data_IF_585475460874
#
_entry.id   IF_585475460874
#
_cell.length_a   1.000
_cell.length_b   1.000
_cell.length_c   1.000
_cell.angle_alpha   90.00
_cell.angle_beta   90.00
_cell.angle_gamma   90.00
#
_symmetry.space_group_name_H-M   'P 1'
#
loop_
_entity.id
_entity.type
_entity.pdbx_description
1 polymer ?
#
# COMPACT_ATOMS: atom_id res chain seq x y z
N UNK A 1 19.28 64.10 15.08
CA UNK A 1 20.01 62.63 14.38
C UNK A 1 19.63 61.41 15.14
N UNK A 2 18.50 60.94 14.91
CA UNK A 2 18.65 59.64 15.45
C UNK A 2 17.91 58.36 14.39
N UNK A 3 18.36 58.09 13.84
CA UNK A 3 18.11 56.87 13.14
C UNK A 3 17.15 55.61 13.70
N UNK A 4 15.92 55.43 13.75
CA UNK A 4 15.56 54.45 13.85
C UNK A 4 15.53 53.37 12.85
N UNK A 5 16.38 52.15 13.09
CA UNK A 5 16.18 51.10 12.72
C UNK A 5 15.52 49.73 13.06
N UNK A 6 14.23 49.57 12.33
CA UNK A 6 13.54 48.69 12.10
C UNK A 6 13.90 47.19 11.52
N UNK A 7 14.49 46.32 12.77
CA UNK A 7 14.72 44.98 12.38
C UNK A 7 13.47 44.30 11.92
N UNK A 8 13.34 43.72 10.58
CA UNK A 8 11.94 42.97 9.98
C UNK A 8 12.45 41.50 9.88
N UNK A 9 12.33 40.78 11.35
CA UNK A 9 12.25 39.45 10.74
C UNK A 9 11.03 38.92 9.89
N UNK A 10 11.94 38.11 9.11
CA UNK A 10 11.11 37.46 8.03
C UNK A 10 11.33 35.54 7.98
N UNK A 11 10.08 35.31 9.17
CA UNK A 11 10.17 34.08 9.36
C UNK A 11 9.79 33.51 7.89
N UNK A 12 11.15 32.72 7.33
CA UNK A 12 10.66 31.74 6.41
C UNK A 12 10.00 30.43 7.21
N UNK A 13 9.10 30.27 6.84
CA UNK A 13 8.40 28.73 7.23
C UNK A 13 8.61 27.87 5.98
N UNK A 14 10.19 27.12 6.35
CA UNK A 14 10.22 25.95 5.87
C UNK A 14 9.03 25.12 6.06
N UNK A 15 8.11 24.75 5.01
CA UNK A 15 7.10 23.77 4.92
C UNK A 15 7.88 22.52 4.25
N UNK A 16 8.45 21.68 5.34
CA UNK A 16 9.11 20.95 4.84
C UNK A 16 7.29 19.63 4.86
N UNK A 17 7.46 19.66 3.36
CA UNK A 17 6.01 18.56 3.72
C UNK A 17 6.73 16.88 3.11
N UNK A 18 6.97 16.79 4.44
CA UNK A 18 6.85 15.19 4.73
C UNK A 18 5.92 14.27 3.97
N UNK A 19 5.71 13.92 3.05
CA UNK A 19 4.58 13.68 2.10
C UNK A 19 4.28 12.16 3.23
N UNK A 20 2.66 11.97 3.72
CA UNK A 20 1.90 11.04 4.83
C UNK A 20 2.55 9.83 4.37
N UNK A 21 2.75 8.95 5.01
CA UNK A 21 2.71 7.55 4.32
C UNK A 21 1.43 6.90 3.92
N UNK A 22 1.45 6.04 3.20
CA UNK A 22 0.73 5.62 2.39
C UNK A 22 -0.13 4.79 3.10
N UNK A 23 -1.81 5.53 3.45
CA UNK A 23 -2.63 4.24 3.92
C UNK A 23 -3.79 3.57 3.38
N UNK A 24 -3.68 2.55 2.37
CA UNK A 24 -4.48 2.19 1.76
C UNK A 24 -5.80 0.71 1.57
N UNK A 25 -6.22 0.68 1.06
CA UNK A 25 -7.33 -0.05 1.04
C UNK A 25 -7.66 -0.74 -0.08
N UNK A 26 -7.88 -1.65 -0.67
CA UNK A 26 -8.08 -2.47 -2.00
C UNK A 26 -9.67 -2.01 -2.01
N UNK A 27 -10.07 -1.59 -3.24
CA UNK A 27 -11.23 -1.74 -3.74
C UNK A 27 -11.85 -1.98 -5.15
N UNK A 28 -12.60 -3.42 -4.78
CA UNK A 28 -12.93 -4.07 -6.25
C UNK A 28 -14.44 -2.98 -6.99
N UNK A 29 -14.15 -3.44 -8.69
CA UNK A 29 -14.95 -3.28 -9.06
C UNK A 29 -16.65 -2.94 -8.90
N UNK A 30 -17.08 -4.17 -8.42
CA UNK A 30 -18.15 -4.05 -7.93
C UNK A 30 -18.59 -3.29 -6.34
N UNK A 31 -17.63 -3.07 -6.23
CA UNK A 31 -17.86 -2.18 -4.69
C UNK A 31 -17.71 -0.68 -4.80
N UNK A 32 -16.99 -0.28 -5.85
CA UNK A 32 -16.91 0.85 -6.57
C UNK A 32 -18.34 1.46 -7.25
N UNK A 33 -18.73 0.43 -7.99
CA UNK A 33 -20.38 0.68 -8.65
C UNK A 33 -21.61 0.56 -7.79
N UNK A 34 -20.70 0.35 -6.24
CA UNK A 34 -22.16 0.82 -5.33
C UNK A 34 -22.10 1.83 -4.07
N UNK A 35 -22.69 2.68 -5.28
CA UNK A 35 -22.94 4.62 -4.20
C UNK A 35 -22.62 4.64 -2.78
N UNK A 36 -23.77 3.47 -2.22
CA UNK A 36 -23.95 3.69 -0.63
C UNK A 36 -22.52 3.12 0.03
N UNK A 37 -22.44 2.10 -0.56
CA UNK A 37 -20.97 1.17 -0.03
C UNK A 37 -20.10 2.27 -0.23
N UNK A 38 -19.61 2.67 -1.14
CA UNK A 38 -18.31 3.46 -1.79
C UNK A 38 -18.19 4.41 -0.87
N UNK A 39 -19.19 5.55 -0.22
CA UNK A 39 -19.59 6.29 0.43
C UNK A 39 -19.37 5.98 2.05
N UNK A 40 -19.92 5.22 2.71
CA UNK A 40 -19.80 4.04 3.82
C UNK A 40 -18.00 3.72 4.21
N UNK A 41 -17.63 3.45 2.82
CA UNK A 41 -15.89 3.50 2.86
C UNK A 41 -14.95 4.40 3.01
N UNK A 42 -15.38 5.67 2.16
CA UNK A 42 -14.78 6.71 2.02
C UNK A 42 -15.11 7.50 3.22
N UNK A 43 -16.09 7.71 4.10
CA UNK A 43 -16.25 8.15 5.65
C UNK A 43 -15.43 7.35 6.61
N UNK A 44 -15.46 5.66 6.63
CA UNK A 44 -14.61 5.12 7.34
C UNK A 44 -13.18 5.47 7.33
N UNK A 45 -12.56 5.52 6.40
CA UNK A 45 -11.48 6.13 5.89
C UNK A 45 -10.85 7.23 6.34
N UNK A 46 -11.76 8.20 6.52
CA UNK A 46 -11.17 9.31 6.77
C UNK A 46 -11.04 9.46 8.25
N UNK A 47 -12.12 8.82 8.91
CA UNK A 47 -12.38 8.73 10.26
C UNK A 47 -11.19 8.50 10.78
N UNK A 48 -10.22 7.21 10.01
CA UNK A 48 -9.61 6.48 10.68
C UNK A 48 -7.75 6.54 9.95
N UNK A 49 -8.09 7.51 9.15
CA UNK A 49 -6.57 8.05 8.31
C UNK A 49 -6.61 7.10 7.70
N UNK A 50 -7.22 6.68 6.96
CA UNK A 50 -6.86 5.83 5.08
C UNK A 50 -7.07 7.20 4.30
N UNK A 51 -5.68 6.74 3.67
CA UNK A 51 -6.04 8.08 2.29
C UNK A 51 -5.50 7.92 1.06
N UNK A 52 -5.25 6.60 1.16
CA UNK A 52 -5.55 5.61 -0.36
C UNK A 52 -6.32 4.90 -1.27
N UNK A 53 -6.91 5.03 -1.70
CA UNK A 53 -7.72 3.54 -2.30
C UNK A 53 -7.16 3.16 -3.54
N UNK A 54 -6.77 1.57 -3.66
CA UNK A 54 -6.10 0.76 -4.64
C UNK A 54 -7.64 0.23 -5.67
N UNK A 55 -7.82 0.66 -6.56
CA UNK A 55 -8.88 0.83 -7.09
C UNK A 55 -8.74 -0.20 -8.34
N UNK A 56 -9.79 -1.23 -8.60
CA UNK A 56 -9.00 -2.33 -9.77
C UNK A 56 -10.04 -1.46 -11.15
N UNK A 57 -9.31 -1.76 -11.83
CA UNK A 57 -9.66 -0.83 -13.08
C UNK A 57 -9.47 -2.04 -14.42
N UNK A 58 -10.47 -3.05 -14.29
CA UNK A 58 -10.68 -3.76 -15.34
C UNK A 58 -11.27 -3.95 -16.72
N UNK A 59 -12.13 -2.98 -16.20
CA UNK A 59 -13.50 -3.14 -17.38
C UNK A 59 -13.85 -1.24 -17.22
N UNK A 60 -14.06 -0.89 -18.18
CA UNK A 60 -14.26 0.54 -17.93
C UNK A 60 -15.97 0.21 -17.81
N UNK A 61 -16.81 1.17 -17.52
CA UNK A 61 -18.15 1.73 -17.18
C UNK A 61 -18.47 2.78 -17.20
N UNK A 62 -19.44 3.20 -17.55
CA UNK A 62 -20.04 4.73 -17.42
C UNK A 62 -20.17 5.32 -16.52
N UNK A 63 -19.60 4.56 -15.05
CA UNK A 63 -19.09 5.32 -14.11
C UNK A 63 -18.34 5.34 -13.33
N UNK A 64 -17.05 4.80 -14.11
CA UNK A 64 -16.20 4.57 -13.21
C UNK A 64 -15.66 5.81 -12.72
N UNK A 65 -15.40 7.19 -14.16
CA UNK A 65 -14.90 8.21 -13.87
C UNK A 65 -15.38 9.11 -13.02
N UNK A 66 -17.30 8.98 -12.39
CA UNK A 66 -17.64 9.41 -11.37
C UNK A 66 -17.48 8.96 -10.57
N UNK A 67 -17.12 7.29 -10.04
CA UNK A 67 -16.74 7.23 -8.44
C UNK A 67 -15.39 7.33 -8.20
N UNK A 68 -14.34 7.39 -9.39
CA UNK A 68 -12.93 7.96 -9.08
C UNK A 68 -12.74 9.64 -8.63
N UNK A 69 -13.74 10.59 -9.10
CA UNK A 69 -14.02 11.83 -9.06
C UNK A 69 -13.97 11.86 -7.39
N UNK A 70 -15.35 11.51 -7.00
CA UNK A 70 -16.28 11.34 -5.42
C UNK A 70 -15.14 10.75 -4.87
N UNK A 71 -13.86 9.78 -4.78
CA UNK A 71 -12.90 8.73 -4.17
C UNK A 71 -12.04 10.14 -4.19
N UNK A 72 -11.61 11.33 -4.95
CA UNK A 72 -10.63 12.12 -5.03
C UNK A 72 -11.01 13.62 -4.17
N UNK A 73 -12.38 13.94 -4.85
CA UNK A 73 -12.96 15.30 -4.03
C UNK A 73 -12.82 15.14 -2.66
N UNK A 74 -12.75 13.83 -1.97
CA UNK A 74 -13.02 13.47 -0.88
C UNK A 74 -11.14 13.80 -0.25
N UNK A 75 -10.40 13.96 -0.96
CA UNK A 75 -9.18 14.05 -0.32
C UNK A 75 -8.63 12.43 -0.48
N UNK A 76 -8.71 11.64 -1.07
CA UNK A 76 -8.33 10.36 -1.13
C UNK A 76 -7.49 9.99 -2.07
N UNK A 77 -6.58 9.43 -2.15
CA UNK A 77 -5.61 9.24 -3.09
C UNK A 77 -5.94 7.99 -4.04
N UNK A 78 -5.88 7.81 -5.34
CA UNK A 78 -6.43 7.16 -6.10
C UNK A 78 -5.36 6.37 -7.13
N UNK A 79 -4.69 4.94 -6.41
CA UNK A 79 -4.33 4.05 -7.14
C UNK A 79 -4.74 3.13 -8.14
N UNK A 80 -4.89 3.30 -9.08
CA UNK A 80 -5.52 2.33 -10.33
C UNK A 80 -4.49 1.26 -10.53
N UNK A 81 -5.13 -0.05 -9.96
CA UNK A 81 -4.67 -1.72 -10.19
C UNK A 81 -5.34 -1.81 -11.30
N UNK A 82 -4.31 -2.70 -12.26
CA UNK A 82 -4.51 -3.25 -13.49
C UNK A 82 -3.96 -4.70 -12.96
N UNK A 83 -4.70 -5.72 -13.46
CA UNK A 83 -4.33 -7.09 -13.61
C UNK A 83 -3.82 -7.35 -15.89
N UNK A 84 -2.30 -7.45 -15.20
CA UNK A 84 -2.09 -7.53 -16.40
C UNK A 84 -2.10 -8.96 -16.69
N UNK A 85 -1.92 -9.53 -16.37
CA UNK A 85 -2.24 -11.51 -16.23
C UNK A 85 -3.31 -12.46 -15.33
N UNK A 86 -4.66 -12.39 -15.96
CA UNK A 86 -5.00 -12.67 -15.76
C UNK A 86 -5.06 -14.65 -15.27
N UNK A 87 -4.66 -15.33 -14.12
CA UNK A 87 -4.91 -16.30 -13.42
C UNK A 87 -2.86 -16.62 -13.83
N UNK A 88 -2.56 -15.59 -13.99
CA UNK A 88 -0.90 -15.87 -14.29
C UNK A 88 -0.81 -15.99 -15.75
N UNK A 89 -0.04 -15.58 -16.47
CA UNK A 89 0.36 -15.35 -18.04
C UNK A 89 0.81 -16.76 -18.33
N UNK A 90 0.26 -17.24 -19.91
CA UNK A 90 1.24 -17.94 -20.46
C UNK A 90 2.22 -17.79 -21.39
N UNK A 91 3.57 -18.02 -21.81
CA UNK A 91 4.26 -17.59 -22.23
C UNK A 91 4.01 -17.13 -23.79
N UNK A 92 2.76 -16.93 -24.47
CA UNK A 92 2.26 -16.25 -25.58
C UNK A 92 1.67 -14.62 -24.97
N UNK A 93 0.75 -14.84 -24.02
CA UNK A 93 0.22 -13.81 -23.28
C UNK A 93 1.76 -13.22 -23.31
N UNK A 94 2.53 -13.54 -21.65
CA UNK A 94 3.90 -12.59 -21.46
C UNK A 94 4.89 -11.88 -22.04
N UNK A 95 4.88 -12.52 -23.25
CA UNK A 95 6.05 -12.48 -24.18
C UNK A 95 5.23 -11.62 -25.68
N UNK A 96 3.88 -11.30 -25.83
CA UNK A 96 2.74 -10.61 -26.84
C UNK A 96 2.69 -9.02 -25.95
N UNK A 97 3.50 -8.39 -27.19
CA UNK A 97 3.36 -6.78 -26.83
C UNK A 97 1.81 -6.26 -27.08
N UNK A 98 1.31 -6.83 -28.33
CA UNK A 98 -0.35 -6.83 -28.48
C UNK A 98 -0.98 -6.85 -27.15
N UNK A 99 -0.92 -7.81 -26.46
CA UNK A 99 -1.76 -8.09 -25.37
C UNK A 99 -1.36 -6.45 -23.99
N UNK A 100 0.21 -6.66 -24.17
CA UNK A 100 0.69 -5.52 -23.24
C UNK A 100 -0.03 -4.31 -23.55
N UNK A 101 -0.51 -4.05 -24.81
CA UNK A 101 -1.10 -2.83 -25.35
C UNK A 101 -2.85 -2.64 -25.20
N UNK A 102 -3.29 -3.89 -25.06
CA UNK A 102 -4.88 -3.71 -24.42
C UNK A 102 -4.44 -3.90 -23.73
N UNK A 103 -4.17 -4.02 -22.39
CA UNK A 103 -3.59 -3.97 -20.98
C UNK A 103 -3.71 -2.38 -20.25
N UNK A 104 -2.48 -2.08 -21.69
CA UNK A 104 -2.35 -0.64 -21.49
C UNK A 104 -3.34 0.61 -21.46
N UNK A 105 -4.14 0.00 -22.62
CA UNK A 105 -5.92 0.83 -22.75
C UNK A 105 -6.37 1.15 -21.56
N UNK A 106 -6.15 0.28 -20.44
CA UNK A 106 -6.56 0.38 -19.19
C UNK A 106 -5.75 1.76 -18.65
N UNK A 107 -4.73 1.24 -18.64
CA UNK A 107 -3.83 2.35 -18.01
C UNK A 107 -3.68 3.99 -18.63
N UNK A 108 -4.02 4.12 -19.68
CA UNK A 108 -4.11 5.15 -20.23
C UNK A 108 -5.60 5.58 -19.92
N UNK A 109 -6.83 5.20 -19.55
CA UNK A 109 -7.49 5.46 -19.26
C UNK A 109 -7.96 5.91 -18.15
N UNK A 110 -7.17 5.26 -16.67
CA UNK A 110 -7.12 5.65 -15.49
C UNK A 110 -6.35 7.19 -15.29
N UNK A 111 -5.35 7.26 -15.99
CA UNK A 111 -4.40 8.18 -16.16
C UNK A 111 -5.15 9.34 -16.33
N UNK A 112 -6.06 9.37 -17.48
CA UNK A 112 -7.02 10.42 -17.81
C UNK A 112 -8.17 10.38 -16.99
N UNK A 113 -8.41 9.79 -16.26
CA UNK A 113 -9.38 9.36 -15.18
C UNK A 113 -8.39 10.27 -13.69
N UNK A 114 -7.22 10.70 -13.82
CA UNK A 114 -6.74 11.23 -12.55
C UNK A 114 -6.16 10.30 -11.81
N UNK A 115 -5.13 9.03 -12.12
CA UNK A 115 -4.55 8.26 -11.78
C UNK A 115 -3.53 8.89 -10.67
N UNK A 116 -3.38 8.68 -9.56
CA UNK A 116 -2.05 9.20 -8.89
C UNK A 116 -0.75 8.28 -9.08
N UNK A 117 -1.34 6.99 -8.84
CA UNK A 117 -0.30 5.89 -9.17
C UNK A 117 -1.02 4.83 -10.22
N UNK A 118 0.04 4.13 -10.49
CA UNK A 118 -0.22 2.70 -11.52
C UNK A 118 0.20 1.63 -10.66
N UNK A 119 -0.75 0.69 -10.76
CA UNK A 119 -0.42 -0.20 -10.07
C UNK A 119 -0.83 -1.69 -10.65
N UNK A 120 0.49 -2.30 -11.33
CA UNK A 120 0.45 -3.68 -11.96
C UNK A 120 0.28 -4.81 -11.03
N UNK A 121 -1.00 -5.96 -11.04
CA UNK A 121 -1.00 -6.72 -9.97
C UNK A 121 -1.20 -7.75 -11.64
N UNK A 122 -0.63 -9.26 -10.71
CA UNK A 122 -0.23 -10.98 -11.30
C UNK A 122 0.48 -10.50 -13.12
N UNK A 123 1.61 -9.74 -12.57
CA UNK A 123 2.70 -9.52 -13.51
C UNK A 123 3.70 -10.80 -12.97
N UNK A 124 3.20 -11.72 -13.41
CA UNK A 124 3.26 -12.93 -13.48
C UNK A 124 3.15 -14.13 -14.30
N UNK A 125 3.97 -14.98 -14.63
CA UNK A 125 3.74 -16.67 -15.13
C UNK A 125 2.44 -17.25 -14.08
N UNK A 126 1.74 -18.17 -15.27
CA UNK A 126 1.09 -19.31 -14.79
C UNK A 126 2.04 -19.93 -13.60
N UNK A 127 1.21 -20.66 -11.94
CA UNK A 127 1.86 -21.58 -11.62
C UNK A 127 2.22 -23.14 -11.88
N UNK A 128 1.43 -23.16 -13.33
CA UNK A 128 1.78 -24.46 -14.20
C UNK A 128 3.39 -24.76 -15.06
N UNK A 129 3.33 -23.57 -14.71
CA UNK A 129 4.59 -23.15 -16.00
C UNK A 129 6.15 -23.64 -14.97
N UNK A 130 6.99 -24.18 -15.76
CA UNK A 130 8.26 -24.85 -15.13
C UNK A 130 9.29 -23.67 -14.75
N UNK A 131 10.04 -23.75 -13.65
CA UNK A 131 11.07 -22.94 -13.06
C UNK A 131 12.27 -22.58 -14.13
N UNK A 132 11.83 -21.53 -14.39
CA UNK A 132 13.17 -21.08 -15.27
C UNK A 132 13.69 -19.72 -15.10
N UNK A 133 15.61 -19.44 -15.00
CA UNK A 133 15.90 -17.69 -15.06
C UNK A 133 14.82 -16.82 -16.42
N UNK A 134 14.74 -17.53 -17.30
CA UNK A 134 14.00 -16.68 -18.50
C UNK A 134 12.49 -15.94 -18.00
N UNK A 135 11.97 -16.78 -16.91
CA UNK A 135 10.28 -16.20 -16.80
C UNK A 135 11.04 -14.77 -15.91
N UNK A 136 11.97 -14.80 -15.40
CA UNK A 136 11.86 -12.81 -14.48
C UNK A 136 12.57 -12.06 -15.55
N UNK A 137 13.40 -12.56 -16.41
CA UNK A 137 13.85 -11.48 -17.72
C UNK A 137 12.37 -11.31 -18.40
N UNK A 138 11.65 -12.00 -18.90
CA UNK A 138 10.32 -12.03 -19.41
C UNK A 138 9.54 -10.98 -18.76
N UNK A 139 9.04 -11.10 -16.94
CA UNK A 139 8.16 -10.43 -16.47
C UNK A 139 9.53 -8.87 -16.46
N UNK A 140 10.29 -8.97 -15.97
CA UNK A 140 10.91 -7.59 -16.54
C UNK A 140 11.06 -7.07 -17.35
N UNK A 141 10.56 -7.47 -18.59
CA UNK A 141 10.46 -6.85 -19.98
C UNK A 141 8.80 -6.23 -20.31
N UNK A 142 8.12 -6.84 -19.36
CA UNK A 142 6.85 -6.42 -19.48
C UNK A 142 6.73 -4.87 -18.55
N UNK A 143 7.36 -5.26 -17.00
CA UNK A 143 7.79 -4.18 -16.07
C UNK A 143 8.36 -3.17 -17.08
N UNK A 144 9.02 -3.10 -17.58
CA UNK A 144 9.87 -1.91 -18.08
C UNK A 144 9.00 -1.43 -19.30
N UNK A 145 8.78 -1.96 -20.40
CA UNK A 145 7.56 -1.65 -20.84
C UNK A 145 6.66 -0.18 -20.52
N UNK A 146 6.10 -0.90 -19.33
CA UNK A 146 4.91 -0.03 -18.80
C UNK A 146 5.45 1.10 -17.90
N UNK A 147 7.24 1.17 -17.27
CA UNK A 147 7.46 2.04 -16.72
C UNK A 147 7.73 2.88 -17.21
N UNK A 148 8.34 2.87 -18.79
CA UNK A 148 8.61 3.35 -20.11
C UNK A 148 7.35 4.50 -19.95
N UNK A 149 6.37 4.26 -20.36
CA UNK A 149 5.11 4.34 -21.09
C UNK A 149 4.42 5.31 -20.00
N UNK A 150 4.40 4.62 -18.06
CA UNK A 150 3.77 5.79 -17.23
C UNK A 150 4.91 6.88 -16.93
N UNK A 151 5.87 6.69 -16.73
CA UNK A 151 7.22 7.46 -16.58
C UNK A 151 7.00 9.07 -17.44
N UNK A 152 6.76 8.60 -18.77
CA UNK A 152 6.38 10.04 -19.49
C UNK A 152 5.58 10.61 -19.69
N UNK A 153 4.72 10.16 -18.51
CA UNK A 153 3.40 10.90 -17.50
C UNK A 153 3.63 11.46 -16.75
N UNK A 154 4.75 11.56 -15.83
CA UNK A 154 4.91 11.67 -14.77
C UNK A 154 4.73 10.88 -13.49
N UNK A 155 3.98 9.51 -14.07
CA UNK A 155 2.66 8.64 -12.94
C UNK A 155 3.98 7.61 -12.53
N UNK A 156 4.09 7.62 -11.27
CA UNK A 156 4.53 6.19 -10.35
C UNK A 156 4.04 4.72 -10.86
N UNK A 157 4.92 3.87 -11.23
CA UNK A 157 4.83 2.24 -11.05
C UNK A 157 4.75 1.34 -9.94
N UNK A 158 3.62 1.09 -9.11
CA UNK A 158 3.48 -0.13 -8.55
C UNK A 158 3.90 -1.45 -9.37
N UNK A 159 4.55 -2.65 -8.31
CA UNK A 159 3.76 -3.74 -8.49
C UNK A 159 3.88 -4.61 -7.82
N UNK A 160 2.38 -5.43 -7.67
CA UNK A 160 2.13 -6.59 -6.49
C UNK A 160 3.26 -7.42 -6.73
N UNK A 161 3.72 -8.08 -5.66
CA UNK A 161 4.36 -9.40 -5.91
C UNK A 161 4.11 -10.23 -4.77
N UNK A 162 3.87 -11.80 -4.99
CA UNK A 162 3.92 -12.83 -4.45
C UNK A 162 4.39 -13.02 -3.28
N UNK A 163 4.17 -12.91 -1.58
CA UNK A 163 4.62 -12.88 -0.25
C UNK A 163 6.46 -13.51 -0.51
N UNK A 164 6.07 -14.96 -1.45
CA UNK A 164 7.72 -15.62 -1.38
C UNK A 164 8.41 -14.92 -1.94
N UNK A 165 7.99 -14.24 -3.20
CA UNK A 165 9.08 -13.46 -3.44
C UNK A 165 10.15 -12.19 -2.19
N UNK A 166 10.15 -12.55 -1.57
CA UNK A 166 10.22 -11.50 -0.23
C UNK A 166 11.63 -12.17 0.34
N UNK A 167 11.50 -13.48 0.18
CA UNK A 167 12.67 -14.66 0.65
C UNK A 167 13.76 -14.71 -0.31
N UNK A 168 13.47 -15.20 -1.97
CA UNK A 168 13.96 -15.18 -2.80
C UNK A 168 13.44 -15.11 -3.79
N UNK A 169 13.99 -15.32 -5.45
CA UNK A 169 13.35 -15.24 -6.61
C UNK A 169 12.15 -16.27 -6.54
N UNK A 170 11.40 -16.23 -7.24
CA UNK A 170 10.64 -17.47 -7.57
C UNK A 170 10.71 -17.53 -8.65
N UNK A 171 11.23 -18.22 -9.89
CA UNK A 171 11.79 -19.11 -11.10
C UNK A 171 10.51 -19.42 -11.95
N UNK A 172 9.17 -20.38 -10.76
CA UNK A 172 8.09 -20.47 -11.47
C UNK A 172 7.38 -19.47 -11.75
N UNK A 173 6.89 -18.08 -11.03
CA UNK A 173 6.38 -17.46 -11.65
C UNK A 173 6.82 -16.20 -12.58
N UNK A 174 8.40 -16.02 -11.94
CA UNK A 174 9.44 -15.08 -12.86
C UNK A 174 9.24 -13.46 -11.60
N UNK A 175 8.79 -13.88 -10.34
CA UNK A 175 8.88 -12.79 -9.21
C UNK A 175 10.39 -12.66 -9.09
N UNK A 176 11.51 -11.44 -9.19
CA UNK A 176 12.44 -11.60 -9.05
C UNK A 176 13.31 -9.88 -8.97
N UNK A 177 12.76 -9.37 -7.32
CA UNK A 177 12.68 -7.61 -6.65
C UNK A 177 14.34 -7.16 -7.24
N UNK A 178 15.72 -8.09 -7.30
CA UNK A 178 16.45 -7.64 -6.96
C UNK A 178 16.50 -7.32 -8.61
N UNK A 179 16.06 -8.05 -9.60
CA UNK A 179 16.20 -7.73 -10.99
C UNK A 179 14.98 -6.42 -11.42
N UNK A 180 13.97 -6.33 -10.54
CA UNK A 180 13.09 -5.69 -11.04
C UNK A 180 13.29 -4.27 -10.75
N UNK A 181 14.34 -3.95 -9.18
CA UNK A 181 14.48 -2.83 -8.35
C UNK A 181 14.84 -1.82 -9.49
N UNK A 182 15.45 -1.39 -10.12
CA UNK A 182 15.21 -0.16 -11.26
C UNK A 182 14.51 0.43 -12.59
N UNK A 183 13.41 -0.93 -12.59
CA UNK A 183 12.10 -0.75 -13.46
C UNK A 183 11.11 0.32 -12.42
N UNK A 184 11.17 -0.04 -11.34
CA UNK A 184 10.07 0.48 -10.71
C UNK A 184 10.06 1.73 -9.52
N UNK A 185 8.68 2.25 -9.30
CA UNK A 185 8.93 3.31 -8.02
C UNK A 185 8.53 2.73 -6.82
N UNK A 186 7.62 1.40 -7.15
CA UNK A 186 7.22 0.86 -5.51
C UNK A 186 6.99 -0.41 -5.82
N UNK A 187 7.15 -1.64 -4.82
CA UNK A 187 6.83 -2.70 -4.52
C UNK A 187 6.44 -2.75 -3.38
N UNK A 188 5.09 -3.84 -4.01
CA UNK A 188 3.79 -4.13 -3.43
C UNK A 188 3.65 -5.72 -2.63
N UNK A 189 5.00 -6.16 -1.59
CA UNK A 189 4.55 -7.43 -1.45
C UNK A 189 3.26 -7.98 -0.94
N UNK A 190 2.48 -9.24 -1.35
CA UNK A 190 1.71 -9.51 -0.57
C UNK A 190 1.95 -10.85 0.78
N UNK A 191 2.03 -10.08 1.94
CA UNK A 191 2.76 -10.99 2.78
C UNK A 191 1.56 -10.94 3.95
N UNK A 192 0.47 -11.71 3.28
CA UNK A 192 -0.64 -12.82 3.93
C UNK A 192 -0.07 -14.05 4.56
N UNK A 193 -0.27 -13.68 6.61
CA UNK A 193 -0.17 -14.57 6.95
C UNK A 193 -0.23 -16.17 6.80
N UNK A 194 -2.00 -16.38 6.17
CA UNK A 194 -2.80 -17.16 5.60
C UNK A 194 -2.13 -17.78 4.32
N UNK A 195 -1.27 -17.44 3.99
CA UNK A 195 -0.99 -17.91 2.62
C UNK A 195 0.60 -18.38 2.31
N UNK A 196 1.55 -18.42 3.94
CA UNK A 196 2.41 -18.86 4.46
C UNK A 196 2.38 -20.67 4.32
N UNK A 197 3.26 -21.68 4.16
CA UNK A 197 2.92 -23.01 4.96
C UNK A 197 3.99 -23.13 5.85
N UNK A 198 3.38 -23.81 6.85
CA UNK A 198 2.86 -24.00 7.33
C UNK A 198 1.55 -22.90 7.43
N UNK A 199 -0.18 -22.51 7.19
CA UNK A 199 -1.00 -21.53 7.46
C UNK A 199 -1.18 -21.42 8.75
N UNK A 200 -1.25 -22.42 9.75
CA UNK A 200 -1.60 -22.11 11.28
C UNK A 200 -0.90 -21.45 11.63
N UNK A 201 0.62 -21.97 11.02
CA UNK A 201 2.00 -21.61 12.87
C UNK A 201 2.00 -20.19 11.69
N UNK A 202 1.94 -19.63 10.90
CA UNK A 202 2.11 -18.25 10.16
C UNK A 202 0.36 -17.22 10.34
N UNK A 203 -0.81 -17.65 10.86
CA UNK A 203 -1.92 -17.45 11.06
C UNK A 203 -2.00 -16.91 12.60
N UNK A 204 -0.97 -17.44 13.48
CA UNK A 204 -1.30 -17.66 15.15
C UNK A 204 0.05 -16.51 15.29
N UNK A 205 0.56 -16.20 14.55
CA UNK A 205 2.04 -15.44 14.62
C UNK A 205 1.98 -14.27 13.10
N UNK A 206 0.87 -14.01 12.51
CA UNK A 206 0.82 -12.34 11.94
C UNK A 206 1.92 -11.57 12.04
N UNK A 207 2.46 -11.05 12.99
CA UNK A 207 3.67 -10.02 13.39
C UNK A 207 4.99 -10.64 12.61
N UNK A 208 5.67 -11.82 13.34
CA UNK A 208 6.42 -12.49 13.04
C UNK A 208 6.58 -12.88 11.74
N UNK A 209 5.24 -12.80 11.05
CA UNK A 209 5.15 -13.63 9.60
C UNK A 209 5.46 -12.59 8.66
N UNK A 210 5.28 -11.30 9.07
CA UNK A 210 5.40 -10.58 8.07
C UNK A 210 6.57 -9.24 8.76
N UNK A 211 6.96 -9.54 9.86
CA UNK A 211 8.33 -8.80 10.23
C UNK A 211 9.60 -9.77 9.38
N UNK A 212 9.21 -11.19 9.31
CA UNK A 212 10.23 -11.80 8.87
C UNK A 212 10.64 -11.44 7.05
N UNK A 213 9.39 -11.38 6.36
CA UNK A 213 9.07 -11.24 5.02
C UNK A 213 9.67 -10.00 5.04
N UNK A 214 9.44 -9.16 4.96
CA UNK A 214 10.34 -7.36 5.35
C UNK A 214 11.53 -7.97 5.43
N UNK A 215 12.37 -7.82 6.54
CA UNK A 215 13.04 -7.81 6.73
C UNK A 215 14.28 -9.18 6.08
N UNK A 216 13.65 -10.20 5.50
CA UNK A 216 14.46 -11.00 4.20
C UNK A 216 14.33 -9.93 2.90
N UNK A 217 12.89 -9.47 2.63
CA UNK A 217 13.54 -8.59 1.12
C UNK A 217 14.44 -7.58 1.60
N UNK A 218 14.41 -6.86 2.93
CA UNK A 218 15.44 -5.72 2.32
C UNK A 218 16.61 -6.50 2.81
N UNK A 219 17.24 -7.50 2.89
CA UNK A 219 18.39 -7.90 3.27
C UNK A 219 18.64 -8.62 1.47
N UNK A 220 17.67 -9.30 1.04
CA UNK A 220 17.81 -9.49 -0.73
C UNK A 220 18.77 -8.04 -1.55
N UNK A 221 17.87 -6.48 -0.92
CA UNK A 221 18.63 -5.62 -1.16
C UNK A 221 20.04 -4.85 -0.59
N UNK A 222 20.58 -5.80 0.34
CA UNK A 222 21.25 -5.30 1.09
C UNK A 222 21.10 -3.76 2.00
N UNK A 223 19.85 -3.87 2.44
CA UNK A 223 19.33 -3.04 3.06
C UNK A 223 18.82 -1.12 2.27
N UNK A 224 19.28 -1.39 1.05
CA UNK A 224 19.33 -0.19 0.06
C UNK A 224 18.88 -0.23 -0.90
N UNK A 225 16.90 -0.05 -0.68
CA UNK A 225 15.88 0.09 -1.45
C UNK A 225 15.93 1.33 -2.38
N UNK A 226 16.01 1.06 -3.96
CA UNK A 226 15.97 2.17 -4.82
C UNK A 226 14.31 2.50 -5.21
N UNK A 227 13.84 1.80 -4.33
CA UNK A 227 12.20 1.80 -4.83
C UNK A 227 11.45 2.13 -3.43
N UNK A 228 10.23 2.42 -3.49
CA UNK A 228 9.04 2.68 -2.03
C UNK A 228 8.36 0.97 -1.91
N UNK A 229 8.65 0.65 -0.39
CA UNK A 229 8.22 -0.53 -0.16
C UNK A 229 7.22 -0.48 0.61
N UNK A 230 5.50 -0.95 -0.11
CA UNK A 230 4.51 -0.42 0.37
C UNK A 230 3.69 -1.88 0.43
N UNK A 231 3.71 -2.81 1.80
CA UNK A 231 3.67 -4.08 1.83
C UNK A 231 1.63 -4.01 2.07
N UNK A 232 1.09 -5.26 1.32
CA UNK A 232 -0.10 -5.66 1.37
C UNK A 232 -0.28 -6.47 2.33
N UNK A 233 -1.36 -6.35 3.20
CA UNK A 233 -1.48 -7.45 4.26
C UNK A 233 -2.95 -7.66 4.33
N UNK A 234 -3.82 -8.35 4.99
CA UNK A 234 -5.11 -9.10 4.43
C UNK A 234 -6.39 -8.40 5.97
N UNK A 235 -7.01 -8.56 5.53
CA UNK A 235 -8.42 -8.17 6.40
C UNK A 235 -8.83 -9.20 6.64
N UNK A 236 -8.52 -10.74 6.29
CA UNK A 236 -9.27 -11.70 6.81
C UNK A 236 -8.09 -13.35 6.30
N UNK A 237 -8.50 -13.72 7.72
CA UNK A 237 -7.77 -14.83 7.26
C UNK A 237 -8.16 -15.88 6.05
N UNK A 238 -7.59 -16.59 5.33
CA UNK A 238 -8.40 -17.25 4.37
C UNK A 238 -8.22 -18.52 4.79
N UNK A 239 -7.33 -19.21 5.47
CA UNK A 239 -7.52 -20.59 5.64
C UNK A 239 -8.57 -20.81 6.78
N UNK A 240 -8.89 -20.15 7.52
CA UNK A 240 -9.28 -20.52 9.29
C UNK A 240 -10.14 -19.16 9.49
N UNK A 241 -11.45 -19.86 10.10
CA UNK A 241 -12.37 -18.59 10.87
C UNK A 241 -12.35 -17.79 11.93
N UNK A 242 -12.29 -17.06 12.35
CA UNK A 242 -11.74 -16.11 13.11
C UNK A 242 -13.06 -15.36 13.38
N UNK A 243 -13.43 -15.30 15.19
CA UNK A 243 -14.42 -14.40 15.51
C UNK A 243 -13.72 -12.63 15.33
N UNK A 244 -15.05 -11.56 15.35
CA UNK A 244 -14.60 -9.95 15.09
C UNK A 244 -13.36 -9.76 16.19
N UNK A 245 -13.18 -10.34 17.34
CA UNK A 245 -12.48 -9.88 17.96
C UNK A 245 -10.63 -9.85 17.80
N UNK A 246 -10.77 -11.19 17.54
CA UNK A 246 -9.67 -11.85 16.96
C UNK A 246 -8.99 -11.51 15.90
N UNK A 247 -10.06 -10.79 14.56
CA UNK A 247 -9.83 -10.51 13.68
C UNK A 247 -8.93 -9.12 13.85
N UNK A 248 -9.68 -8.56 14.78
CA UNK A 248 -9.10 -7.02 14.97
C UNK A 248 -8.04 -7.06 15.57
N UNK A 249 -7.40 -8.36 16.51
CA UNK A 249 -6.39 -8.64 17.03
C UNK A 249 -4.97 -8.62 16.06
N UNK A 250 -5.69 -9.57 15.08
CA UNK A 250 -4.83 -9.99 13.90
C UNK A 250 -4.47 -9.10 13.05
N UNK A 251 -5.11 -7.78 12.80
CA UNK A 251 -5.22 -7.01 12.05
C UNK A 251 -3.97 -6.02 12.50
N UNK A 252 -4.13 -5.62 13.96
CA UNK A 252 -3.28 -4.78 14.59
C UNK A 252 -2.25 -5.07 14.77
N UNK A 253 -2.03 -6.65 14.76
CA UNK A 253 -0.80 -7.52 14.64
C UNK A 253 0.12 -7.03 13.29
N UNK A 254 -0.28 -7.15 12.40
CA UNK A 254 -0.05 -7.17 10.91
C UNK A 254 0.41 -5.39 10.48
N UNK A 255 -0.66 -4.49 11.15
CA UNK A 255 -0.69 -3.32 11.17
C UNK A 255 0.64 -2.93 11.66
N UNK A 256 1.18 -3.22 12.82
CA UNK A 256 2.21 -3.22 13.68
C UNK A 256 3.44 -3.43 13.07
N UNK A 257 3.60 -4.79 11.96
CA UNK A 257 4.70 -5.21 11.27
C UNK A 257 5.28 -5.01 10.43
N UNK A 258 4.13 -4.21 9.70
CA UNK A 258 4.59 -3.38 8.57
C UNK A 258 4.61 -1.55 8.79
N UNK A 259 4.51 -1.03 9.70
CA UNK A 259 4.58 0.25 9.98
C UNK A 259 6.54 0.13 10.67
N UNK A 260 6.68 -1.28 11.72
CA UNK A 260 8.29 -1.26 12.21
C UNK A 260 9.30 -1.74 10.88
N UNK A 261 8.82 -1.91 9.45
CA UNK A 261 9.34 -1.80 8.88
C UNK A 261 9.53 -1.25 7.72
N UNK A 262 8.57 -0.16 7.74
CA UNK A 262 8.27 1.26 6.66
C UNK A 262 7.62 2.10 6.67
N UNK A 263 8.47 3.03 6.34
CA UNK A 263 7.90 4.67 6.44
C UNK A 263 6.76 5.08 5.70
N UNK A 264 6.94 4.10 3.96
CA UNK A 264 6.29 5.00 3.34
C UNK A 264 4.70 4.42 2.59
N UNK A 265 4.47 3.28 3.96
CA UNK A 265 3.00 2.94 3.82
C UNK A 265 2.98 1.60 3.47
N UNK A 266 1.54 1.01 3.91
CA UNK A 266 0.74 0.19 3.84
C UNK A 266 -0.84 -0.06 3.00
N UNK A 267 -1.04 -1.11 2.35
CA UNK A 267 -2.57 -1.55 2.13
C UNK A 267 -2.91 -2.58 2.27
N UNK A 268 -4.88 -3.01 2.98
CA UNK A 268 -5.16 -3.75 3.50
C UNK A 268 -5.59 -4.38 2.05
N UNK A 269 -5.67 -5.86 1.81
CA UNK A 269 -6.95 -6.64 0.82
C UNK A 269 -8.19 -7.27 1.74
N UNK A 270 -8.99 -6.74 0.90
CA UNK A 270 -10.42 -7.83 1.12
C UNK A 270 -11.09 -8.01 -0.26
N UNK A 271 -11.35 -9.46 -0.62
CA UNK A 271 -11.90 -9.60 -1.92
C UNK A 271 -13.21 -9.10 -2.18
N UNK A 272 -14.00 -9.15 -0.45
CA UNK A 272 -15.10 -8.69 -0.37
C UNK A 272 -15.47 -7.14 -0.03
N UNK A 273 -14.46 -6.22 -0.04
CA UNK A 273 -13.94 -5.43 0.61
C UNK A 273 -14.77 -4.61 1.81
N UNK A 274 -15.22 -5.98 3.10
CA UNK A 274 -15.00 -5.73 4.13
C UNK A 274 -13.94 -5.46 4.88
N UNK A 275 -14.10 -4.60 6.06
CA UNK A 275 -13.05 -3.78 6.59
C UNK A 275 -13.70 -3.21 8.26
N UNK A 276 -14.33 -3.67 8.09
CA UNK A 276 -14.84 -3.29 9.89
C UNK A 276 -14.03 -3.60 11.20
N UNK A 277 -13.57 -4.82 10.88
CA UNK A 277 -12.25 -5.12 11.81
C UNK A 277 -11.09 -4.15 11.70
N UNK A 278 -10.82 -3.70 10.39
CA UNK A 278 -9.64 -2.83 9.95
C UNK A 278 -10.25 -1.29 10.88
N UNK A 279 -11.37 -0.66 10.62
CA UNK A 279 -11.52 0.60 11.03
C UNK A 279 -11.82 0.53 12.79
N UNK A 280 -12.09 -0.81 13.10
CA UNK A 280 -12.05 -0.94 14.41
C UNK A 280 -10.73 -0.74 15.03
N UNK A 281 -9.83 -1.66 14.62
CA UNK A 281 -8.55 -1.93 15.03
C UNK A 281 -7.73 -0.25 14.83
N UNK A 282 -8.14 0.76 13.77
CA UNK A 282 -7.87 1.99 13.46
C UNK A 282 -8.24 3.29 15.09
N UNK A 283 -9.71 3.07 14.82
CA UNK A 283 -10.23 3.94 15.88
C UNK A 283 -9.35 3.43 17.21
N UNK A 284 -8.85 2.36 17.42
CA UNK A 284 -8.83 1.86 19.04
C UNK A 284 -7.06 2.57 19.28
N UNK A 285 -6.43 2.55 17.73
CA UNK A 285 -5.20 3.10 18.43
C UNK A 285 -5.35 4.75 18.39
N UNK A 286 -5.70 4.91 17.75
CA UNK A 286 -6.19 6.74 17.95
C UNK A 286 -6.77 7.09 18.96
N UNK A 287 -7.35 6.65 19.62
CA UNK A 287 -8.28 7.01 21.09
C UNK A 287 -7.43 6.36 21.92
N UNK A 288 -6.10 5.69 22.15
CA UNK A 288 -5.31 4.92 22.73
C UNK A 288 -4.27 6.48 22.74
N UNK A 289 -3.56 6.98 21.47
CA UNK A 289 -2.77 7.96 21.10
C UNK A 289 -3.24 9.24 22.39
N UNK A 290 -4.65 9.90 21.72
CA UNK A 290 -4.94 11.13 22.18
C UNK A 290 -4.94 11.00 23.61
N UNK A 291 -5.52 9.58 24.35
CA UNK A 291 -5.56 9.29 25.99
C UNK A 291 -4.19 9.74 26.52
N UNK A 292 -2.83 9.06 25.75
CA UNK A 292 -2.10 8.86 26.42
C UNK A 292 -1.02 10.44 25.72
N UNK A 293 -1.21 11.35 25.01
CA UNK A 293 -1.41 12.81 25.18
C UNK A 293 -1.57 13.35 25.77
N UNK A 294 -2.90 13.09 26.26
CA UNK A 294 -3.14 14.24 27.41
C UNK A 294 -3.06 13.81 28.51
N UNK A 295 -2.75 13.05 29.01
CA UNK A 295 -1.98 12.00 30.42
C UNK A 295 -0.58 12.64 30.36
N UNK A 296 0.47 12.91 29.45
CA UNK A 296 1.46 13.31 29.12
C UNK A 296 1.59 14.81 29.20
N UNK A 297 0.68 15.30 28.94
CA UNK A 297 0.39 17.08 29.28
C UNK A 297 0.00 17.61 29.85
N UNK A 298 -0.64 16.67 31.08
CA UNK A 298 -0.99 17.12 32.05
C UNK A 298 0.00 16.37 33.09
N UNK A 299 0.61 16.11 32.96
CA UNK A 299 1.88 15.04 33.73
C UNK A 299 3.06 16.62 34.00
N UNK A 300 3.47 17.18 32.45
CA UNK A 300 4.53 18.12 32.58
C UNK A 300 3.85 19.38 32.90
N UNK A 301 2.67 19.40 32.82
CA UNK A 301 2.07 21.30 33.51
C UNK A 301 1.65 20.90 34.95
N UNK A 302 1.68 19.88 35.46
CA UNK A 302 1.96 19.38 37.18
C UNK A 302 3.47 20.00 37.23
N UNK A 303 4.13 19.15 36.66
CA UNK A 303 6.01 19.47 37.42
C UNK A 303 6.05 20.97 36.75
N UNK A 304 5.85 21.61 35.76
CA UNK A 304 5.97 23.07 36.03
C UNK A 304 5.25 23.69 37.05
N UNK A 305 4.35 23.53 37.51
CA UNK A 305 3.43 23.92 38.54
C UNK A 305 4.41 24.23 39.94
N UNK A 306 5.23 22.80 40.13
CA UNK A 306 6.15 22.43 41.02
C UNK A 306 7.21 22.90 40.90
N UNK A 307 8.01 23.02 40.25
CA UNK A 307 8.84 23.69 39.95
C UNK A 307 8.91 25.57 39.99
N UNK A 308 8.16 26.13 39.76
CA UNK A 308 7.83 27.49 39.87
C UNK A 308 7.29 27.73 41.86
N UNK A 309 6.79 26.43 42.16
CA UNK A 309 6.68 26.59 43.39
C UNK A 309 7.93 26.54 44.20
N UNK A 310 9.10 25.60 43.67
CA UNK A 310 10.10 25.57 44.49
C UNK A 310 11.06 27.10 43.96
N UNK A 311 10.76 27.82 43.32
CA UNK A 311 11.77 29.16 43.19
C UNK A 311 11.09 30.42 43.87
N UNK A 312 10.00 30.03 44.85
CA UNK A 312 9.19 31.54 45.72
C UNK A 312 9.79 30.79 46.61
#
# INVERSE_FOLDING_TARGET
MKILTASFFLLLFIQTNVFAAQRGIYINHSTLEKPKLLNELIEQSKMTGINTFVVDLNKITKNYQKNINLIKSNGIKYVARIVVFPDGGDVQQVRSKKHWEERYKLVDAAIKYGADEIQLDYIRYNTKRKPSHENAEDILNVIEWFKQKVSQRNIPLQIDVFGEASFKPSPRIGHNIKLFANAIDVVCPMVYPSHYAPARYHSDRPYETIDKSLKAMKKQMNHNLPFKLRPYIEASNYKYKMSHAQRVDYIRAQLKAVEDNTSDGWYVWSSNNHYSALFQALKERSTKNSVANQQNDSAASRKEMHYNKSLN
#
